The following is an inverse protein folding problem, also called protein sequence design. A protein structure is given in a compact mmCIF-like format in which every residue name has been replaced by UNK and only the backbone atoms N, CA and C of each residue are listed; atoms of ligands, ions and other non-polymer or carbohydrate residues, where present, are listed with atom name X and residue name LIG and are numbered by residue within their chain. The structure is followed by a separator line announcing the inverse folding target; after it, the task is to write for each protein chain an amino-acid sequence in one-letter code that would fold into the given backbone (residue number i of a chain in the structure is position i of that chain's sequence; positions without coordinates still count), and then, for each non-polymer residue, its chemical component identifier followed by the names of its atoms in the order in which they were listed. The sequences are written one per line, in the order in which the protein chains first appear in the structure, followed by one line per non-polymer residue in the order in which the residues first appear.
data_IF_690507292205
#
_entry.id   IF_690507292205
#
_cell.length_a   1.000
_cell.length_b   1.000
_cell.length_c   1.000
_cell.angle_alpha   90.00
_cell.angle_beta   90.00
_cell.angle_gamma   90.00
#
_symmetry.space_group_name_H-M   'P 1'
#
loop_
_entity.id
_entity.type
_entity.pdbx_description
1 polymer ?
#
# COMPACT_ATOMS: atom_id res chain seq x y z
N UNK A 1 4.04 -18.07 6.54
CA UNK A 1 3.02 -17.62 5.49
C UNK A 1 3.03 -17.80 4.58
N UNK A 2 4.05 -17.65 3.91
CA UNK A 2 4.05 -17.31 1.99
C UNK A 2 4.16 -19.07 1.98
N UNK A 3 4.93 -20.03 2.66
CA UNK A 3 5.07 -20.99 2.22
C UNK A 3 3.82 -21.89 2.28
N UNK A 4 2.65 -21.28 3.65
CA UNK A 4 1.41 -21.86 3.61
C UNK A 4 0.91 -21.82 2.73
N UNK A 5 0.97 -20.99 2.14
CA UNK A 5 -0.17 -20.83 0.48
C UNK A 5 -0.73 -19.04 1.01
N UNK A 6 -0.41 -18.15 1.71
CA UNK A 6 -0.98 -16.93 1.92
C UNK A 6 -0.11 -16.13 1.08
N UNK A 7 -1.30 -15.06 0.25
CA UNK A 7 -0.87 -14.14 -0.44
C UNK A 7 0.07 -12.87 0.60
N UNK A 8 0.75 -12.48 0.51
CA UNK A 8 1.75 -11.72 1.39
C UNK A 8 1.10 -9.72 0.63
N UNK A 9 0.70 -9.22 0.88
CA UNK A 9 0.30 -7.64 1.04
C UNK A 9 0.65 -7.02 1.49
N UNK A 10 1.07 -5.65 1.61
CA UNK A 10 1.45 -4.60 2.32
C UNK A 10 0.59 -3.19 2.03
N UNK A 11 -0.28 -2.58 2.97
CA UNK A 11 -0.60 -2.00 2.83
C UNK A 11 0.03 -0.72 3.89
N UNK A 12 0.10 0.50 2.96
CA UNK A 12 0.98 1.54 3.97
C UNK A 12 0.44 3.07 3.27
N UNK A 13 0.70 3.83 4.30
CA UNK A 13 0.58 6.01 4.32
C UNK A 13 1.65 5.91 3.67
N UNK A 14 1.73 6.79 2.83
CA UNK A 14 3.05 7.30 3.07
C UNK A 14 2.93 8.88 2.53
N UNK A 15 2.27 9.65 2.91
CA UNK A 15 2.04 11.12 3.17
C UNK A 15 3.08 12.16 2.66
N UNK A 16 4.38 11.91 2.87
CA UNK A 16 5.31 12.30 2.96
C UNK A 16 5.13 12.58 1.41
N UNK A 17 5.35 11.26 0.28
CA UNK A 17 5.12 11.65 -0.90
C UNK A 17 4.38 13.07 -1.85
N UNK A 18 2.61 12.85 -1.26
CA UNK A 18 2.56 14.33 -1.44
C UNK A 18 2.64 15.55 -0.45
N UNK A 19 3.22 15.66 0.60
CA UNK A 19 3.97 16.70 0.96
C UNK A 19 5.03 17.45 0.32
N UNK A 20 5.93 16.75 -0.72
CA UNK A 20 7.38 16.92 -0.99
C UNK A 20 6.93 17.19 -2.76
N UNK A 21 5.84 18.08 -2.68
CA UNK A 21 4.96 18.21 -4.33
C UNK A 21 6.14 18.66 -5.47
N UNK A 22 7.39 19.73 -4.80
CA UNK A 22 8.40 19.88 -5.87
C UNK A 22 9.43 18.78 -6.02
N UNK A 23 9.63 18.01 -5.93
CA UNK A 23 10.36 16.76 -5.41
C UNK A 23 9.60 15.21 -5.58
N UNK A 24 8.14 15.23 -6.13
CA UNK A 24 7.02 14.32 -5.84
C UNK A 24 7.81 12.85 -6.21
N UNK A 25 8.43 12.86 -7.40
CA UNK A 25 9.28 11.71 -7.90
C UNK A 25 10.09 11.04 -7.32
N UNK A 26 11.08 12.23 -6.92
CA UNK A 26 12.21 11.72 -5.72
C UNK A 26 11.82 11.16 -4.68
N UNK A 27 10.82 11.49 -3.96
CA UNK A 27 10.09 11.08 -2.91
C UNK A 27 9.26 9.38 -3.71
N UNK A 28 8.90 9.45 -4.32
CA UNK A 28 8.14 7.57 -4.78
C UNK A 28 9.51 6.79 -5.59
N UNK A 29 10.58 7.00 -5.87
CA UNK A 29 11.73 6.45 -6.38
C UNK A 29 12.05 5.68 -5.26
N UNK A 30 12.38 6.83 -4.13
CA UNK A 30 12.94 6.54 -2.90
C UNK A 30 12.31 5.80 -1.85
N UNK A 31 10.84 5.84 -2.01
CA UNK A 31 10.12 4.95 -1.62
C UNK A 31 10.42 3.59 -2.31
N UNK A 32 9.72 3.48 -3.59
CA UNK A 32 10.29 2.16 -3.92
C UNK A 32 11.15 1.66 -3.68
N UNK A 33 12.37 2.24 -4.42
CA UNK A 33 13.96 1.76 -3.95
C UNK A 33 14.00 0.62 -2.69
N UNK A 34 13.34 1.72 -2.01
CA UNK A 34 13.35 0.73 -0.18
C UNK A 34 12.52 -0.25 -0.05
N UNK A 35 11.23 -0.46 -0.86
CA UNK A 35 10.43 -1.48 -0.83
C UNK A 35 11.06 -2.88 -1.38
N UNK A 36 11.46 -2.54 -2.63
CA UNK A 36 12.50 -3.92 -3.52
C UNK A 36 13.50 -4.17 -3.00
N UNK A 37 14.60 -3.55 -2.22
CA UNK A 37 15.42 -3.97 -1.66
C UNK A 37 15.03 -4.53 -0.23
N UNK A 38 13.63 -4.29 0.34
CA UNK A 38 13.09 -5.27 1.31
C UNK A 38 12.52 -6.64 0.70
N UNK A 39 11.98 -6.68 -0.40
CA UNK A 39 11.64 -7.55 -0.97
C UNK A 39 12.77 -8.56 -1.81
N UNK A 40 13.75 -8.07 -2.02
CA UNK A 40 15.10 -9.09 -2.44
C UNK A 40 15.60 -9.51 -0.97
N UNK A 41 15.60 -8.60 -0.41
CA UNK A 41 16.16 -9.55 1.16
C UNK A 41 14.86 -10.40 1.50
N UNK A 42 13.91 -10.43 1.80
CA UNK A 42 12.94 -11.63 1.86
C UNK A 42 12.81 -12.29 1.53
N UNK A 43 12.69 -12.35 0.12
CA UNK A 43 13.02 -13.49 -1.01
C UNK A 43 11.32 -14.08 -1.14
N UNK A 44 10.10 -13.19 -1.08
CA UNK A 44 9.22 -13.63 -0.78
C UNK A 44 7.98 -12.59 -2.19
N UNK A 45 7.35 -12.83 -3.07
CA UNK A 45 6.27 -12.32 -3.60
C UNK A 45 5.46 -11.20 -2.46
N UNK A 46 5.73 -10.34 -2.96
CA UNK A 46 4.68 -9.19 -2.08
C UNK A 46 3.88 -8.50 -2.67
N UNK A 47 2.82 -8.07 -2.78
CA UNK A 47 1.85 -7.19 -3.35
C UNK A 47 1.77 -5.68 -2.43
N UNK A 48 2.03 -4.61 -2.53
CA UNK A 48 2.20 -3.55 -2.69
C UNK A 48 1.66 -2.44 -3.06
N UNK A 49 0.62 -1.90 -1.77
CA UNK A 49 -0.14 -0.59 -1.73
C UNK A 49 0.41 0.55 -1.47
N UNK A 50 0.63 1.86 -2.04
CA UNK A 50 0.76 3.29 -1.15
C UNK A 50 -0.16 4.10 -1.22
N UNK A 51 -0.88 4.36 -0.21
CA UNK A 51 -1.73 5.50 0.18
C UNK A 51 -0.36 6.83 0.44
N UNK A 52 -0.34 7.64 -0.64
CA UNK A 52 0.38 8.79 -0.96
C UNK A 52 -0.33 9.80 -0.38
N UNK A 53 -1.96 10.11 -0.87
CA UNK A 53 -2.24 11.28 -0.15
C UNK A 53 -2.29 11.71 1.25
N UNK A 54 -2.58 12.51 1.99
CA UNK A 54 -2.94 13.33 3.37
C UNK A 54 -4.25 12.56 4.00
N UNK A 55 -3.80 12.46 5.35
CA UNK A 55 -4.62 11.62 6.31
C UNK A 55 -6.61 12.85 6.33
N UNK A 56 -7.05 12.38 6.69
CA UNK A 56 -8.16 13.41 7.30
C UNK A 56 -7.68 14.74 8.38
N UNK A 57 -7.72 16.08 7.73
CA UNK A 57 -7.61 17.02 8.41
C UNK A 57 -8.77 18.21 8.61
N UNK A 58 -8.62 19.05 9.33
CA UNK A 58 -9.82 20.95 8.97
C UNK A 58 -9.67 21.17 7.89
N UNK A 59 -8.74 21.18 6.98
CA UNK A 59 -8.85 21.43 5.47
C UNK A 59 -8.50 20.67 4.72
N UNK A 60 -8.36 19.45 4.75
CA UNK A 60 -7.69 18.64 4.19
C UNK A 60 -9.01 17.02 3.75
N UNK A 61 -9.05 16.57 2.39
CA UNK A 61 -10.33 15.49 1.89
C UNK A 61 -9.48 14.56 2.81
N UNK A 62 -10.52 13.66 3.06
CA UNK A 62 -10.45 12.71 4.09
C UNK A 62 -10.05 11.79 2.51
N UNK A 63 -8.63 11.28 2.52
CA UNK A 63 -8.34 9.65 1.81
C UNK A 63 -8.90 8.78 1.71
N UNK A 64 -10.23 8.58 0.84
CA UNK A 64 -9.97 7.16 1.38
C UNK A 64 -9.12 5.60 1.36
N UNK A 65 -7.83 6.16 0.75
CA UNK A 65 -7.16 4.63 0.66
C UNK A 65 -6.23 5.09 1.71
N UNK A 66 -6.57 6.21 2.61
CA UNK A 66 -5.35 6.40 3.47
C UNK A 66 -6.04 5.85 5.28
N UNK A 67 -4.89 4.80 5.24
CA UNK A 67 -5.86 4.26 6.47
C UNK A 67 -5.82 5.34 8.20
N UNK A 68 -7.16 4.97 8.79
CA UNK A 68 -7.80 3.52 8.98
C UNK A 68 -8.71 3.20 7.49
N UNK A 69 -8.58 4.18 7.12
CA UNK A 69 -10.01 3.84 5.54
C UNK A 69 -9.61 2.52 5.03
N UNK A 70 -10.55 1.96 4.75
CA UNK A 70 -10.38 0.47 3.58
C UNK A 70 -10.22 0.33 2.52
N UNK A 71 -10.20 1.78 1.87
CA UNK A 71 -10.01 1.73 0.39
C UNK A 71 -8.71 0.86 -0.31
N UNK A 72 -7.76 1.17 0.24
CA UNK A 72 -6.51 -0.05 -0.13
C UNK A 72 -6.88 -1.44 -0.22
N UNK A 73 -7.91 -1.95 0.41
CA UNK A 73 -7.96 -3.08 0.87
C UNK A 73 -9.22 -3.46 0.29
N UNK A 74 -10.44 -2.60 -0.63
CA UNK A 74 -11.17 -2.80 -1.29
C UNK A 74 -10.86 -3.10 -2.61
N UNK A 75 -10.02 -2.10 -2.57
CA UNK A 75 -8.91 -1.76 -4.23
C UNK A 75 -8.32 -3.30 -4.58
N UNK A 76 -7.13 -3.82 -3.14
CA UNK A 76 -6.58 -5.03 -3.54
C UNK A 76 -8.03 -6.48 -3.52
N UNK A 77 -8.89 -6.58 -2.60
CA UNK A 77 -10.25 -7.96 -3.09
C UNK A 77 -10.37 -7.61 -4.20
N UNK A 78 -11.06 -6.33 -5.16
CA UNK A 78 -11.86 -6.43 -5.79
C UNK A 78 -10.95 -6.01 -7.13
N UNK A 79 -9.96 -5.73 -7.13
CA UNK A 79 -9.70 -5.80 -8.68
C UNK A 79 -7.93 -6.34 -8.58
N UNK A 80 -7.13 -6.67 -7.49
CA UNK A 80 -6.00 -7.28 -7.42
C UNK A 80 -6.26 -8.86 -7.11
N UNK A 81 -6.78 -9.77 -6.61
CA UNK A 81 -7.00 -10.72 -5.73
C UNK A 81 -7.63 -11.75 -6.84
N UNK A 82 -7.19 -11.46 -8.19
CA UNK A 82 -8.00 -11.97 -9.19
C UNK A 82 -9.50 -13.06 -9.42
N UNK A 83 -10.32 -12.01 -8.48
CA UNK A 83 -11.94 -12.54 -7.93
C UNK A 83 -11.90 -13.90 -7.11
N UNK A 84 -10.71 -14.01 -6.66
CA UNK A 84 -10.66 -14.87 -4.82
C UNK A 84 -11.34 -14.34 -4.57
N UNK A 85 -12.46 -14.74 -3.59
CA UNK A 85 -13.05 -14.22 -2.41
C UNK A 85 -11.31 -14.36 -1.44
N UNK A 86 -11.53 -13.53 0.19
CA UNK A 86 -10.59 -13.30 0.82
C UNK A 86 -11.05 -13.98 2.12
N UNK A 87 -10.87 -15.14 2.77
CA UNK A 87 -11.39 -15.51 4.00
C UNK A 87 -11.07 -14.17 5.30
N UNK A 88 -11.92 -13.77 6.04
CA UNK A 88 -11.21 -13.11 6.83
C UNK A 88 -11.28 -14.02 8.25
N UNK A 89 -11.88 -14.98 8.19
CA UNK A 89 -11.84 -15.59 9.68
C UNK A 89 -11.15 -16.44 9.92
N UNK A 90 -9.95 -16.52 9.42
CA UNK A 90 -8.48 -17.10 9.57
C UNK A 90 -7.54 -16.31 9.42
#
# INVERSE_FOLDING_TARGET
MYNDGYKLVILTNESNIERHKNKRQQAVDSKVGRLDNFIECVKAPIQVFIACGLGKGKDIPDDPYHKPNPGMWWLMAQHFNSGIEIDMDQ
#
